data_IF_005899151417
#
_entry.id   IF_005899151417
#
_cell.length_a   1.000
_cell.length_b   1.000
_cell.length_c   1.000
_cell.angle_alpha   90.00
_cell.angle_beta   90.00
_cell.angle_gamma   90.00
#
_symmetry.space_group_name_H-M   'P 1'
#
loop_
_entity.id
_entity.type
_entity.pdbx_description
1 polymer ?
#
# COMPACT_ATOMS: atom_id res chain seq x y z
N UNK A 1 -35.40 10.26 18.67
CA UNK A 1 -34.72 9.32 17.95
C UNK A 1 -33.44 8.86 18.31
N UNK A 2 -33.18 7.83 18.57
CA UNK A 2 -31.83 7.53 19.58
C UNK A 2 -31.03 7.17 18.33
N UNK A 3 -29.86 8.00 18.56
CA UNK A 3 -29.06 7.80 17.51
C UNK A 3 -28.39 6.35 17.54
N UNK A 4 -28.67 5.40 16.66
CA UNK A 4 -27.78 4.17 17.23
C UNK A 4 -26.00 4.51 16.78
N UNK A 5 -25.14 4.70 17.30
CA UNK A 5 -23.92 5.01 17.47
C UNK A 5 -23.30 3.50 16.81
N UNK A 6 -22.74 3.11 16.17
CA UNK A 6 -22.06 2.18 15.43
C UNK A 6 -21.12 2.20 15.79
N UNK A 7 -20.14 1.93 17.10
CA UNK A 7 -18.74 1.33 17.97
C UNK A 7 -18.12 0.64 16.86
N UNK A 8 -17.56 0.95 15.87
CA UNK A 8 -16.51 0.40 14.88
C UNK A 8 -15.05 -0.20 15.72
N UNK A 9 -14.24 -0.91 15.63
CA UNK A 9 -13.54 -1.47 15.96
C UNK A 9 -12.31 -1.04 15.56
N UNK A 10 -11.20 -0.89 16.96
CA UNK A 10 -10.22 0.00 15.89
C UNK A 10 -9.37 -0.17 15.19
N UNK A 11 -8.96 0.03 13.90
CA UNK A 11 -7.80 0.08 13.10
C UNK A 11 -6.77 -0.63 14.09
N UNK A 12 -6.18 -1.84 13.92
CA UNK A 12 -4.60 -2.34 14.42
C UNK A 12 -3.68 -1.98 13.15
N UNK A 13 -4.06 -2.91 12.10
CA UNK A 13 -2.91 -3.00 11.02
C UNK A 13 -3.12 -2.03 9.76
N UNK A 14 -2.16 -1.20 9.13
CA UNK A 14 -2.02 -0.15 7.85
C UNK A 14 -1.12 -0.80 7.21
N UNK A 15 -1.59 -0.90 6.11
CA UNK A 15 -0.24 -0.57 4.83
C UNK A 15 -0.29 0.62 3.45
N UNK A 16 0.95 0.65 3.61
CA UNK A 16 1.24 2.07 2.54
C UNK A 16 2.06 1.11 1.13
N UNK A 17 1.05 1.40 0.10
CA UNK A 17 1.53 0.64 -0.96
C UNK A 17 1.65 1.66 -2.21
N UNK A 18 3.72 1.45 -2.37
CA UNK A 18 4.57 2.29 -3.50
C UNK A 18 4.47 1.68 -4.74
N UNK A 19 4.50 2.32 -6.05
CA UNK A 19 4.80 1.29 -6.60
C UNK A 19 4.07 0.12 -7.62
N UNK A 20 2.86 0.64 -7.30
CA UNK A 20 2.01 -0.13 -7.89
C UNK A 20 1.76 0.21 -9.19
N UNK A 21 1.97 1.02 -9.78
CA UNK A 21 2.64 1.65 -10.83
C UNK A 21 3.94 1.79 -11.23
N UNK A 22 5.18 1.63 -11.65
CA UNK A 22 6.62 1.17 -11.35
C UNK A 22 6.90 2.88 -11.97
N UNK A 23 6.27 3.35 -12.90
CA UNK A 23 6.94 4.49 -12.73
C UNK A 23 6.28 5.81 -12.40
N UNK A 24 5.06 5.51 -11.30
CA UNK A 24 4.86 6.69 -10.28
C UNK A 24 5.77 6.72 -9.64
N UNK A 25 6.77 7.76 -9.35
CA UNK A 25 8.12 7.61 -8.53
C UNK A 25 7.80 8.33 -7.15
N UNK A 26 6.83 9.03 -7.02
CA UNK A 26 6.55 9.65 -5.82
C UNK A 26 6.27 8.28 -4.44
N UNK A 27 5.59 7.64 -4.67
CA UNK A 27 4.89 6.28 -3.81
C UNK A 27 6.46 5.20 -4.04
N UNK A 28 7.17 5.10 -4.93
CA UNK A 28 8.12 4.13 -4.36
C UNK A 28 9.35 4.87 -3.85
N UNK A 29 9.84 6.42 -3.84
CA UNK A 29 10.50 6.60 -3.05
C UNK A 29 10.16 7.11 -1.81
N UNK A 30 9.05 7.09 -1.64
CA UNK A 30 8.54 7.79 -0.21
C UNK A 30 8.27 6.03 0.81
N UNK A 31 8.32 4.95 -0.02
CA UNK A 31 7.79 3.92 0.04
C UNK A 31 9.12 3.22 0.93
N UNK A 32 10.24 3.60 -0.03
CA UNK A 32 11.75 3.04 -0.06
C UNK A 32 12.43 3.89 1.29
N UNK A 33 11.92 5.00 1.21
CA UNK A 33 12.38 5.83 2.54
C UNK A 33 11.80 5.10 3.73
N UNK A 34 10.31 5.07 4.21
CA UNK A 34 9.90 4.25 5.05
C UNK A 34 10.62 2.89 5.53
N UNK A 35 10.50 1.70 4.45
CA UNK A 35 11.35 0.71 4.81
C UNK A 35 12.97 0.96 5.37
N UNK A 36 13.37 2.10 4.73
CA UNK A 36 15.00 2.22 5.52
C UNK A 36 14.52 2.60 7.43
N UNK A 37 13.94 3.85 6.89
CA UNK A 37 13.24 4.16 8.33
C UNK A 37 11.48 4.72 8.35
N UNK A 38 11.62 4.04 8.83
CA UNK A 38 9.46 3.94 9.34
C UNK A 38 9.09 5.13 10.48
N UNK A 39 9.96 6.00 10.85
CA UNK A 39 10.02 6.83 12.12
C UNK A 39 8.97 8.07 11.81
N UNK A 40 8.49 8.43 10.21
CA UNK A 40 7.67 9.22 9.80
C UNK A 40 5.87 8.99 9.97
N UNK A 41 6.22 7.51 9.49
CA UNK A 41 4.37 6.93 9.48
C UNK A 41 4.41 6.15 10.85
N UNK A 42 4.99 5.97 12.05
CA UNK A 42 4.61 5.16 13.31
C UNK A 42 3.66 5.84 13.81
N UNK A 43 2.80 4.99 14.59
CA UNK A 43 1.62 5.72 15.37
C UNK A 43 1.07 4.67 16.50
N UNK A 44 1.14 5.12 18.03
CA UNK A 44 1.09 5.22 18.55
C UNK A 44 -0.52 3.90 18.50
N UNK A 45 -0.32 2.21 18.48
CA UNK A 45 -1.04 1.62 18.81
C UNK A 45 -1.88 1.38 17.02
N UNK A 46 -0.82 1.68 15.88
CA UNK A 46 -1.23 1.34 15.11
C UNK A 46 0.30 0.31 14.56
N UNK A 47 -0.21 -0.96 13.98
CA UNK A 47 0.99 -1.47 13.07
C UNK A 47 1.14 -0.82 11.61
N UNK A 48 2.05 0.13 11.21
CA UNK A 48 2.19 0.37 9.62
C UNK A 48 3.03 -0.12 9.13
N UNK A 49 2.87 -0.49 7.89
CA UNK A 49 3.91 -1.35 7.09
C UNK A 49 3.91 -1.08 5.94
N UNK A 50 5.10 -0.21 5.22
CA UNK A 50 5.11 0.53 3.75
C UNK A 50 5.38 -1.14 2.84
N UNK A 51 4.87 -0.76 1.45
CA UNK A 51 5.43 -2.44 1.05
C UNK A 51 5.59 -1.62 -0.71
N UNK A 52 6.45 -2.06 -1.14
CA UNK A 52 6.98 -2.13 -2.95
C UNK A 52 5.74 -3.28 -3.60
N UNK A 53 4.90 -3.07 -4.15
CA UNK A 53 3.90 -3.56 -4.39
C UNK A 53 3.87 -4.39 -6.15
N UNK A 54 5.14 -3.97 -7.13
CA UNK A 54 5.26 -4.11 -8.04
C UNK A 54 6.76 -4.23 -8.05
N UNK A 55 7.83 -4.67 -7.67
CA UNK A 55 9.05 -4.70 -7.64
C UNK A 55 9.46 -4.46 -8.78
N UNK A 56 9.36 -5.43 -9.92
CA UNK A 56 9.89 -6.06 -11.00
C UNK A 56 9.80 -4.38 -12.01
N UNK A 57 8.35 -4.17 -12.53
CA UNK A 57 7.80 -2.79 -12.81
C UNK A 57 8.90 -1.75 -12.32
N UNK A 58 8.92 -1.28 -10.63
CA UNK A 58 9.87 -0.25 -10.50
C UNK A 58 11.22 -0.44 -11.27
N UNK A 59 11.87 -1.42 -10.74
CA UNK A 59 12.97 -1.69 -11.52
C UNK A 59 13.68 -1.59 -12.67
N UNK A 60 12.33 -1.16 -14.14
CA UNK A 60 12.68 -1.17 -15.12
C UNK A 60 12.00 0.33 -15.49
N UNK A 61 11.79 0.72 -14.05
CA UNK A 61 10.94 2.43 -14.51
C UNK A 61 9.59 2.29 -15.11
N UNK A 62 9.02 1.23 -15.29
CA UNK A 62 7.89 1.37 -16.59
C UNK A 62 6.52 1.02 -15.67
N UNK A 63 5.30 1.22 -16.05
CA UNK A 63 4.05 1.31 -15.21
C UNK A 63 3.42 -0.43 -14.73
N UNK A 64 3.91 -1.28 -16.16
CA UNK A 64 4.03 -2.57 -15.22
C UNK A 64 4.55 -3.38 -16.37
N UNK A 65 4.56 -4.66 -15.97
CA UNK A 65 5.39 -5.69 -16.77
C UNK A 65 4.70 -6.71 -17.62
N UNK A 66 3.26 -6.86 -17.42
CA UNK A 66 2.90 -7.74 -18.68
C UNK A 66 1.04 -7.05 -18.34
N UNK A 67 0.36 -6.97 -17.15
CA UNK A 67 -0.54 -6.11 -16.85
C UNK A 67 -0.87 -5.35 -16.18
N UNK A 68 -1.99 -4.62 -15.73
CA UNK A 68 -1.79 -3.32 -14.90
C UNK A 68 -2.06 -3.99 -13.58
N UNK A 69 -1.54 -4.40 -12.13
CA UNK A 69 -1.37 -5.00 -11.36
C UNK A 69 -2.76 -3.75 -10.52
N UNK A 70 -3.39 -3.18 -10.66
CA UNK A 70 -4.13 -2.59 -10.31
C UNK A 70 -5.61 -3.00 -10.85
N UNK A 71 -5.25 -4.04 -11.66
CA UNK A 71 -6.39 -4.64 -12.22
C UNK A 71 -6.94 -5.85 -12.55
N UNK A 72 -6.18 -6.42 -11.31
CA UNK A 72 -5.86 -7.88 -11.18
C UNK A 72 -6.40 -8.49 -9.39
N UNK A 73 -7.15 -7.70 -8.68
CA UNK A 73 -7.16 -8.34 -7.68
C UNK A 73 -9.18 -8.72 -7.30
N UNK A 74 -9.43 -8.71 -8.31
CA UNK A 74 -10.56 -9.28 -8.71
C UNK A 74 -10.57 -11.47 -7.88
N UNK A 75 -11.62 -11.38 -7.62
CA UNK A 75 -11.67 -12.73 -7.03
C UNK A 75 -11.34 -13.92 -7.77
N UNK A 76 -11.66 -13.85 -9.35
CA UNK A 76 -11.07 -15.06 -9.90
C UNK A 76 -10.24 -14.98 -10.59
N UNK A 77 -9.01 -13.83 -10.01
CA UNK A 77 -7.77 -13.74 -10.62
C UNK A 77 -7.08 -14.32 -8.79
N UNK A 78 -7.64 -13.79 -7.87
CA UNK A 78 -6.98 -14.45 -6.77
C UNK A 78 -7.15 -15.45 -6.24
N UNK A 79 -7.59 -16.40 -6.88
CA UNK A 79 -8.14 -17.77 -6.85
C UNK A 79 -8.26 -18.08 -5.43
#
# INVERSE_FOLDING_TARGET
MSSCHIAEEPIQKVAIFGGTHGNELTGVFLVKHWLENGAEIQRTGLEVKPFITNPRAVKKCTRYIDCDLNRIFDLENLG
#
